data_IF_861933431773
#
_entry.id   IF_861933431773
#
_cell.length_a   1.000
_cell.length_b   1.000
_cell.length_c   1.000
_cell.angle_alpha   90.00
_cell.angle_beta   90.00
_cell.angle_gamma   90.00
#
_symmetry.space_group_name_H-M   'P 1'
#
loop_
_entity.id
_entity.type
_entity.pdbx_description
1 polymer ?
#
# COMPACT_ATOMS: atom_id res chain seq x y z
N UNK A 1 -14.30 -9.85 -10.82
CA UNK A 1 -14.22 -9.94 -9.28
C UNK A 1 -12.72 -9.51 -9.46
N UNK A 2 -12.27 -8.69 -9.15
CA UNK A 2 -10.92 -8.64 -8.43
C UNK A 2 -10.15 -9.14 -7.00
N UNK A 3 -9.49 -9.94 -7.28
CA UNK A 3 -9.21 -10.66 -5.93
C UNK A 3 -8.59 -9.49 -4.94
N UNK A 4 -8.88 -10.23 -3.70
CA UNK A 4 -8.29 -8.93 -2.66
C UNK A 4 -6.89 -8.92 -2.93
N UNK A 5 -6.37 -8.03 -2.57
CA UNK A 5 -4.68 -8.01 -2.55
C UNK A 5 -4.08 -9.22 -1.76
N UNK A 6 -4.28 -10.40 -1.74
CA UNK A 6 -3.59 -11.10 -1.42
C UNK A 6 -2.29 -11.51 -1.86
N UNK A 7 -1.32 -10.35 -1.42
CA UNK A 7 -0.14 -10.48 -1.48
C UNK A 7 0.59 -11.32 -0.20
N UNK A 8 0.65 -12.51 -0.57
CA UNK A 8 1.07 -13.65 0.51
C UNK A 8 0.57 -14.42 1.09
N UNK A 9 1.23 -16.03 1.19
CA UNK A 9 0.41 -16.68 2.30
C UNK A 9 0.93 -17.21 3.25
N UNK A 10 1.98 -16.29 4.09
CA UNK A 10 2.94 -17.03 5.16
C UNK A 10 3.67 -16.25 5.70
N UNK A 11 3.22 -14.72 5.92
CA UNK A 11 3.64 -13.74 7.21
C UNK A 11 2.01 -13.35 8.12
N UNK A 12 2.52 -13.75 8.86
CA UNK A 12 1.54 -13.18 10.33
C UNK A 12 1.37 -11.71 10.17
N UNK A 13 -0.27 -11.48 10.11
CA UNK A 13 -0.57 -10.35 9.62
C UNK A 13 -0.03 -9.44 11.18
N UNK A 14 0.23 -7.79 10.47
CA UNK A 14 0.76 -7.23 11.15
C UNK A 14 -0.71 -6.49 12.51
N UNK A 15 -0.35 -6.07 13.75
CA UNK A 15 -1.87 -5.32 14.05
C UNK A 15 -2.62 -3.94 13.45
N UNK A 16 -1.85 -3.37 12.21
CA UNK A 16 -2.45 -2.93 11.08
C UNK A 16 -3.77 -3.30 10.18
N UNK A 17 -2.52 -4.67 9.46
CA UNK A 17 -3.54 -5.25 8.83
C UNK A 17 -4.58 -6.35 9.50
N UNK A 18 -4.61 -6.66 10.65
CA UNK A 18 -5.81 -7.16 11.50
C UNK A 18 -6.77 -6.11 11.47
N UNK A 19 -6.45 -5.38 11.84
CA UNK A 19 -7.70 -4.06 12.02
C UNK A 19 -8.02 -3.04 10.59
N UNK A 20 -7.52 -3.35 9.93
CA UNK A 20 -7.71 -3.14 8.43
C UNK A 20 -8.85 -4.14 7.82
N UNK A 21 -8.64 -5.48 8.08
CA UNK A 21 -9.41 -6.78 7.49
C UNK A 21 -10.83 -6.80 8.63
N UNK A 22 -10.66 -6.41 9.83
CA UNK A 22 -11.54 -6.12 10.15
C UNK A 22 -12.71 -5.24 10.12
N UNK A 23 -12.12 -4.01 10.06
CA UNK A 23 -12.69 -3.20 8.91
C UNK A 23 -13.46 -3.31 7.90
N UNK A 24 -12.98 -3.88 7.29
CA UNK A 24 -13.40 -4.27 5.80
C UNK A 24 -14.75 -5.72 5.63
N UNK A 25 -14.31 -6.35 6.97
CA UNK A 25 -15.44 -7.61 7.14
C UNK A 25 -17.12 -6.73 8.32
N UNK A 26 -16.17 -5.54 8.92
CA UNK A 26 -17.57 -4.47 9.12
C UNK A 26 -18.11 -3.94 8.23
N UNK A 27 -17.57 -3.31 7.17
CA UNK A 27 -18.65 -2.47 6.12
C UNK A 27 -18.26 -3.59 4.46
N UNK A 28 -18.96 -4.71 4.22
CA UNK A 28 -18.19 -5.19 3.54
C UNK A 28 -19.24 -4.42 2.24
N UNK A 29 -18.49 -4.72 0.99
CA UNK A 29 -18.96 -4.42 -0.74
C UNK A 29 -20.13 -5.19 -0.72
N UNK A 30 -20.99 -4.29 -0.18
CA UNK A 30 -22.92 -5.57 -0.96
C UNK A 30 -23.43 -5.33 -1.55
N UNK A 31 -23.28 -6.18 -2.84
CA UNK A 31 -23.62 -6.44 -4.48
C UNK A 31 -25.29 -5.82 -3.74
N UNK A 32 -25.64 -4.80 -4.67
CA UNK A 32 -27.14 -4.27 -5.24
C UNK A 32 -27.80 -4.46 -6.15
N UNK A 33 -29.07 -3.96 -5.68
CA UNK A 33 -30.18 -4.70 -6.65
C UNK A 33 -30.44 -2.87 -7.51
N UNK A 34 -29.81 -1.90 -7.10
CA UNK A 34 -30.34 -0.52 -7.48
C UNK A 34 -29.06 0.07 -8.10
N UNK A 35 -28.97 0.74 -9.47
CA UNK A 35 -27.70 1.83 -10.05
C UNK A 35 -27.63 2.71 -9.31
N UNK A 36 -26.41 2.34 -8.70
CA UNK A 36 -26.00 4.11 -7.67
C UNK A 36 -25.19 4.85 -8.84
N UNK A 37 -25.20 6.40 -8.76
CA UNK A 37 -24.42 7.22 -9.66
C UNK A 37 -22.84 6.44 -9.61
N UNK A 38 -22.29 5.86 -8.98
CA UNK A 38 -21.12 5.06 -8.88
C UNK A 38 -20.86 4.05 -10.15
N UNK A 39 -22.16 3.71 -10.26
CA UNK A 39 -22.07 2.68 -11.30
C UNK A 39 -22.43 3.40 -12.91
N UNK A 40 -22.86 4.30 -12.56
CA UNK A 40 -22.94 5.37 -14.05
C UNK A 40 -21.81 5.46 -14.05
N UNK A 41 -21.20 6.57 -13.01
CA UNK A 41 -19.45 6.98 -13.48
C UNK A 41 -18.66 6.09 -14.08
N UNK A 42 -18.73 4.67 -13.02
CA UNK A 42 -17.70 3.77 -13.67
C UNK A 42 -17.70 2.88 -14.82
N UNK A 43 -19.34 3.11 -15.50
CA UNK A 43 -19.71 2.77 -16.63
C UNK A 43 -19.46 4.26 -17.71
N UNK A 44 -19.62 4.86 -17.70
CA UNK A 44 -19.22 6.01 -18.42
C UNK A 44 -17.45 5.87 -18.87
N UNK A 45 -16.95 6.16 -17.89
CA UNK A 45 -15.71 5.69 -18.20
C UNK A 45 -14.79 4.45 -18.01
N UNK A 46 -15.94 3.38 -18.05
CA UNK A 46 -15.04 2.01 -18.39
C UNK A 46 -14.19 1.26 -17.03
N UNK A 47 -14.82 2.09 -15.75
CA UNK A 47 -13.97 2.05 -15.07
C UNK A 47 -14.04 0.72 -14.17
N UNK A 48 -13.63 -0.70 -14.28
CA UNK A 48 -13.96 -1.50 -13.79
C UNK A 48 -13.23 -1.79 -12.82
N UNK A 49 -14.19 -1.92 -11.13
CA UNK A 49 -13.45 -1.74 -10.08
C UNK A 49 -13.06 -0.65 -9.25
N UNK A 50 -13.63 0.17 -9.44
CA UNK A 50 -13.62 2.06 -9.31
C UNK A 50 -14.26 1.78 -7.62
N UNK A 51 -15.36 1.19 -7.68
CA UNK A 51 -16.45 0.99 -6.14
C UNK A 51 -15.69 0.50 -5.30
N UNK A 52 -14.36 -1.04 -6.16
CA UNK A 52 -13.84 -1.46 -4.90
C UNK A 52 -12.43 -0.90 -4.73
N UNK A 53 -11.63 0.06 -5.03
CA UNK A 53 -10.85 1.68 -4.77
C UNK A 53 -11.27 2.10 -4.19
N UNK A 54 -12.23 3.35 -4.39
CA UNK A 54 -13.66 4.16 -3.12
C UNK A 54 -13.37 3.19 -1.85
N UNK A 55 -13.87 2.08 -1.69
CA UNK A 55 -14.07 1.66 -0.89
C UNK A 55 -12.88 1.04 -0.08
N UNK A 56 -12.10 0.74 -0.89
CA UNK A 56 -10.81 0.37 0.09
C UNK A 56 -10.13 1.53 0.54
N UNK A 57 -9.92 2.76 -0.52
CA UNK A 57 -9.25 3.67 -0.22
C UNK A 57 -9.94 4.40 0.95
N UNK A 58 -11.56 4.42 1.20
CA UNK A 58 -12.16 4.87 2.57
C UNK A 58 -11.92 4.07 3.62
N UNK A 59 -11.67 3.15 3.49
CA UNK A 59 -11.22 2.18 4.84
C UNK A 59 -9.99 2.27 5.29
N UNK A 60 -9.04 2.30 4.44
CA UNK A 60 -7.47 3.12 4.73
C UNK A 60 -7.87 4.26 5.63
N UNK A 61 -8.73 5.21 5.06
CA UNK A 61 -8.90 6.17 5.30
C UNK A 61 -9.17 6.29 7.07
N UNK A 62 -10.30 5.41 7.19
CA UNK A 62 -11.07 5.05 8.80
C UNK A 62 -9.42 5.05 9.37
N UNK A 63 -8.65 3.69 9.29
CA UNK A 63 -7.85 2.82 9.86
C UNK A 63 -6.87 4.00 9.77
N UNK A 64 -6.40 5.24 9.51
CA UNK A 64 -5.17 6.15 9.65
C UNK A 64 -6.11 7.11 11.09
N UNK A 65 -7.33 7.53 10.26
CA UNK A 65 -8.16 8.46 11.70
C UNK A 65 -8.42 7.62 13.02
N UNK A 66 -8.31 6.09 13.15
CA UNK A 66 -8.65 5.49 14.53
C UNK A 66 -6.90 5.67 14.51
N UNK A 67 -5.46 5.30 14.56
CA UNK A 67 -4.41 5.18 15.17
C UNK A 67 -4.10 7.07 15.17
N UNK A 68 -4.65 7.27 14.64
CA UNK A 68 -4.09 9.10 14.89
C UNK A 68 -5.16 9.87 15.89
N UNK A 69 -5.95 9.30 16.18
CA UNK A 69 -7.17 9.50 17.33
C UNK A 69 -6.74 9.16 18.62
N UNK A 70 -6.18 7.59 18.59
CA UNK A 70 -5.95 7.08 19.64
C UNK A 70 -4.54 7.68 20.13
N UNK A 71 -3.44 7.79 19.05
CA UNK A 71 -2.71 8.90 19.48
C UNK A 71 -2.63 10.19 20.47
N UNK A 72 -3.69 11.01 19.94
CA UNK A 72 -4.11 12.15 20.31
C UNK A 72 -4.64 12.09 21.58
N UNK A 73 -5.82 10.80 21.92
CA UNK A 73 -6.34 10.38 23.07
C UNK A 73 -4.91 10.17 24.50
N UNK A 74 -4.33 9.39 24.21
CA UNK A 74 -2.88 8.93 24.89
C UNK A 74 -2.35 10.16 24.92
N UNK A 75 -1.85 11.49 24.40
CA UNK A 75 -1.48 12.73 24.87
C UNK A 75 -1.87 13.79 25.70
N UNK A 76 -3.71 13.53 25.60
CA UNK A 76 -4.53 14.54 26.20
C UNK A 76 -4.77 13.84 27.71
N UNK A 77 -4.65 12.28 27.54
CA UNK A 77 -5.61 12.02 28.82
C UNK A 77 -4.97 10.82 29.29
N UNK A 78 -3.15 11.29 29.80
CA UNK A 78 -2.46 10.22 30.38
C UNK A 78 -3.33 8.66 31.21
N UNK A 79 -4.05 9.32 31.90
CA UNK A 79 -4.85 8.88 32.82
C UNK A 79 -6.23 8.26 32.19
N UNK A 80 -6.40 6.73 32.24
CA UNK A 80 -7.48 6.51 31.23
C UNK A 80 -8.02 6.75 30.05
N UNK A 81 -6.96 6.80 28.57
CA UNK A 81 -7.04 7.23 27.65
C UNK A 81 -7.84 5.87 26.77
N UNK A 82 -7.74 4.95 27.47
CA UNK A 82 -8.29 3.59 26.41
C UNK A 82 -9.61 3.84 27.12
N UNK A 83 -9.92 4.12 28.19
CA UNK A 83 -11.45 4.24 28.78
C UNK A 83 -12.28 5.86 27.43
N UNK A 84 -11.24 6.21 27.40
CA UNK A 84 -11.86 7.82 26.40
C UNK A 84 -11.95 7.61 25.41
N UNK A 85 -11.17 7.08 24.95
CA UNK A 85 -11.05 6.74 23.43
C UNK A 85 -12.41 5.55 22.77
N UNK A 86 -12.47 4.40 23.56
CA UNK A 86 -13.45 3.82 23.61
C UNK A 86 -14.85 4.21 23.55
N UNK A 87 -15.37 4.79 25.02
CA UNK A 87 -16.27 5.76 25.25
C UNK A 87 -16.30 6.95 24.12
N UNK A 88 -15.82 7.92 24.13
CA UNK A 88 -15.79 9.32 23.85
C UNK A 88 -15.75 9.03 21.82
N UNK A 89 -14.63 8.41 21.63
CA UNK A 89 -14.39 8.33 20.08
C UNK A 89 -15.16 7.14 19.21
N UNK A 90 -15.17 6.28 19.78
CA UNK A 90 -15.53 4.99 19.08
C UNK A 90 -17.33 4.80 19.60
N UNK A 91 -17.61 5.01 20.85
CA UNK A 91 -19.15 4.82 20.84
C UNK A 91 -19.90 6.07 20.53
N UNK A 92 -19.57 7.27 21.03
CA UNK A 92 -20.27 8.65 20.73
C UNK A 92 -19.73 9.06 19.10
N UNK A 93 -18.68 9.43 19.09
CA UNK A 93 -18.47 9.93 17.78
C UNK A 93 -18.43 8.99 16.04
N UNK A 94 -18.35 7.59 16.43
CA UNK A 94 -18.00 6.68 15.11
C UNK A 94 -19.01 5.56 15.51
N UNK A 95 -20.08 5.88 16.08
CA UNK A 95 -21.01 4.73 17.11
C UNK A 95 -21.13 3.34 16.83
N UNK A 96 -19.73 3.04 17.08
CA UNK A 96 -19.49 1.55 16.77
C UNK A 96 -20.23 0.84 18.77
N UNK A 97 -20.83 -0.42 18.61
CA UNK A 97 -21.55 -1.30 19.51
C UNK A 97 -20.42 -1.27 20.58
N UNK A 98 -21.00 -1.37 21.81
CA UNK A 98 -19.66 -1.87 22.65
C UNK A 98 -18.92 -3.01 22.86
N UNK A 99 -19.38 -3.87 22.33
CA UNK A 99 -18.88 -4.89 22.09
C UNK A 99 -17.78 -4.81 21.08
N UNK A 100 -18.02 -4.50 19.99
CA UNK A 100 -17.01 -4.10 18.31
C UNK A 100 -16.37 -3.09 19.13
N UNK A 101 -16.53 -1.56 19.78
CA UNK A 101 -15.79 -0.75 20.18
C UNK A 101 -14.19 -1.15 20.95
N UNK A 102 -14.83 -2.17 21.88
CA UNK A 102 -13.48 -2.77 22.64
C UNK A 102 -12.49 -3.52 22.02
N UNK A 103 -13.42 -4.10 20.56
CA UNK A 103 -12.18 -5.16 19.89
C UNK A 103 -11.93 -4.17 19.08
N UNK A 104 -12.38 -3.22 18.74
CA UNK A 104 -11.40 -1.98 17.85
C UNK A 104 -10.69 -1.32 18.38
N UNK A 105 -10.84 -0.94 19.62
CA UNK A 105 -10.10 -0.15 20.63
C UNK A 105 -8.60 -0.82 20.68
N UNK A 106 -8.79 -2.19 20.67
CA UNK A 106 -7.60 -3.26 21.40
C UNK A 106 -7.16 -3.32 20.18
N UNK A 107 -7.19 -3.15 18.81
CA UNK A 107 -6.51 -3.57 17.55
C UNK A 107 -5.62 -2.17 17.50
N UNK A 108 -6.56 -0.76 17.55
CA UNK A 108 -5.59 0.25 17.40
C UNK A 108 -4.77 0.81 18.61
N UNK A 109 -5.24 -0.14 19.49
CA UNK A 109 -3.94 0.17 20.23
C UNK A 109 -2.05 -0.54 19.94
N UNK A 110 -2.89 -1.60 19.56
CA UNK A 110 -1.76 -2.46 18.85
C UNK A 110 -1.49 -2.14 17.63
N UNK A 111 -2.16 -1.34 16.67
CA UNK A 111 -1.33 -0.62 15.48
C UNK A 111 -0.59 -0.05 15.91
N UNK A 112 -1.27 1.53 16.86
CA UNK A 112 -0.79 2.61 17.39
C UNK A 112 1.03 2.09 17.88
N UNK A 113 1.00 0.83 18.67
CA UNK A 113 2.46 0.33 19.08
C UNK A 113 3.21 0.49 18.63
N UNK A 114 2.60 -0.88 17.44
CA UNK A 114 3.70 -0.92 16.08
C UNK A 114 4.12 0.04 15.66
N UNK A 115 3.23 1.12 15.23
CA UNK A 115 3.67 2.42 14.40
C UNK A 115 5.27 3.03 15.11
N UNK A 116 5.06 3.07 16.42
CA UNK A 116 6.25 3.89 17.13
C UNK A 116 7.70 2.73 16.85
N UNK A 117 7.52 1.99 16.94
CA UNK A 117 8.42 0.52 16.52
C UNK A 117 9.81 0.79 15.56
N UNK A 118 10.83 1.54 15.99
CA UNK A 118 11.63 0.99 14.74
C UNK A 118 12.51 0.10 14.45
N UNK A 119 12.86 -0.45 13.47
CA UNK A 119 13.60 -1.65 12.69
C UNK A 119 14.85 -1.90 13.58
N UNK A 120 14.97 -2.98 14.43
CA UNK A 120 16.18 -2.86 15.20
C UNK A 120 17.69 -2.84 14.03
N UNK A 121 18.68 -2.53 14.75
CA UNK A 121 19.90 -2.41 13.69
C UNK A 121 20.59 -3.98 13.19
N UNK A 122 20.29 -4.92 14.37
CA UNK A 122 20.30 -6.07 13.96
C UNK A 122 19.98 -7.14 12.88
N UNK A 123 18.45 -6.50 12.96
CA UNK A 123 17.02 -6.82 11.85
C UNK A 123 17.75 -6.30 10.50
N UNK A 124 18.36 -4.50 10.15
CA UNK A 124 19.01 -3.72 9.20
C UNK A 124 20.36 -4.65 8.63
N UNK A 125 20.80 -5.17 9.73
CA UNK A 125 22.78 -5.55 9.19
C UNK A 125 22.28 -7.26 8.63
N UNK A 126 21.46 -7.84 9.09
CA UNK A 126 21.03 -9.41 9.14
C UNK A 126 20.33 -9.42 7.21
N UNK A 127 19.32 -8.47 6.72
CA UNK A 127 18.82 -8.06 5.83
C UNK A 127 19.75 -7.57 4.86
N UNK A 128 20.68 -6.78 4.86
CA UNK A 128 21.56 -6.08 3.92
C UNK A 128 22.09 -7.35 3.84
N UNK A 129 22.62 -8.02 4.43
CA UNK A 129 23.55 -8.84 4.23
C UNK A 129 23.32 -9.93 2.96
N UNK A 130 21.71 -10.58 3.93
CA UNK A 130 21.46 -11.85 3.34
C UNK A 130 20.95 -10.64 1.35
N UNK A 131 21.08 -9.99 1.62
CA UNK A 131 20.55 -9.35 0.41
C UNK A 131 21.52 -9.30 -0.58
N UNK A 132 23.07 -8.84 -0.50
CA UNK A 132 24.47 -8.90 -0.84
C UNK A 132 24.39 -10.40 -1.17
N UNK A 133 24.48 -11.04 -0.15
CA UNK A 133 24.73 -12.60 -1.10
C UNK A 133 23.81 -12.79 -2.40
N UNK A 134 22.59 -12.62 -2.31
CA UNK A 134 21.97 -13.01 -2.94
C UNK A 134 21.90 -11.97 -4.26
N UNK A 135 22.25 -11.13 -4.57
CA UNK A 135 22.62 -9.75 -5.37
C UNK A 135 20.66 -9.35 -5.43
N UNK A 136 20.20 -9.22 -4.18
CA UNK A 136 18.44 -9.01 -4.57
C UNK A 136 18.17 -7.61 -4.89
N UNK A 137 17.19 -7.48 -5.99
CA UNK A 137 16.64 -6.56 -6.12
C UNK A 137 15.65 -5.56 -5.51
N UNK A 138 15.65 -4.74 -5.73
CA UNK A 138 14.66 -3.59 -5.43
C UNK A 138 13.06 -4.47 -5.50
N UNK A 139 12.50 -4.45 -4.08
CA UNK A 139 11.37 -5.01 -4.33
C UNK A 139 10.02 -4.06 -4.40
N UNK A 140 10.15 -3.00 -5.14
CA UNK A 140 9.97 -1.80 -5.47
C UNK A 140 9.30 -2.01 -7.08
N UNK A 141 10.84 -1.27 -7.57
CA UNK A 141 10.91 -1.19 -8.90
C UNK A 141 11.73 -2.51 -9.63
N UNK A 142 12.09 -3.04 -8.85
CA UNK A 142 12.88 -4.49 -9.74
C UNK A 142 14.34 -4.10 -10.26
N UNK A 143 15.20 -2.79 -9.69
CA UNK A 143 16.19 -2.85 -10.27
C UNK A 143 17.50 -3.02 -9.18
N UNK A 144 18.93 -3.00 -9.44
CA UNK A 144 19.92 -3.56 -8.67
C UNK A 144 20.15 -2.61 -7.42
N UNK A 145 20.25 -2.84 -6.64
CA UNK A 145 20.42 -2.43 -5.21
C UNK A 145 22.28 -2.00 -5.16
N UNK A 146 22.71 -0.71 -4.86
CA UNK A 146 23.95 -0.92 -4.49
C UNK A 146 24.01 -0.82 -2.48
N UNK A 147 24.68 -1.79 -2.21
CA UNK A 147 24.69 -2.40 -0.64
C UNK A 147 25.59 -1.88 -0.42
N UNK A 148 26.88 -1.45 -0.93
CA UNK A 148 28.33 -1.17 -0.89
C UNK A 148 27.77 0.69 -0.48
N UNK A 149 27.49 1.25 -1.22
CA UNK A 149 27.26 2.72 -1.06
C UNK A 149 26.96 3.18 0.54
N UNK A 150 27.99 3.77 0.62
CA UNK A 150 28.15 4.57 2.02
C UNK A 150 27.99 6.25 1.91
N UNK A 151 27.58 6.81 0.79
CA UNK A 151 27.15 8.19 0.32
C UNK A 151 25.60 8.44 0.41
N UNK A 152 25.10 9.07 1.29
CA UNK A 152 23.88 9.96 1.70
C UNK A 152 23.30 9.79 0.36
N UNK A 153 23.75 10.11 -0.33
CA UNK A 153 23.16 11.16 -1.91
C UNK A 153 22.46 10.14 -2.96
N UNK A 154 23.69 8.93 -2.63
CA UNK A 154 23.41 7.52 -3.44
C UNK A 154 21.54 7.32 -3.16
N UNK A 155 20.86 7.68 -4.40
CA UNK A 155 19.26 7.24 -4.30
C UNK A 155 19.33 5.51 -4.53
N UNK A 156 20.49 4.80 -4.98
CA UNK A 156 20.14 3.59 -5.21
C UNK A 156 20.70 2.62 -4.00
N UNK A 157 21.24 3.48 -3.07
CA UNK A 157 21.74 2.52 -1.49
C UNK A 157 20.85 1.71 -0.92
N UNK A 158 21.60 0.74 -0.29
CA UNK A 158 20.21 -0.14 0.50
C UNK A 158 19.27 0.89 1.57
N UNK A 159 18.40 -0.05 1.62
CA UNK A 159 16.99 0.63 2.54
C UNK A 159 16.02 -0.41 2.84
N UNK A 160 15.35 -0.65 3.78
CA UNK A 160 14.04 -1.48 4.52
C UNK A 160 13.02 -0.48 4.37
N UNK A 161 11.98 -1.13 3.26
CA UNK A 161 10.52 -0.63 3.42
C UNK A 161 9.82 -1.49 4.45
N UNK A 162 8.62 -1.12 4.71
CA UNK A 162 7.47 -2.14 5.52
C UNK A 162 6.38 -2.24 4.66
N UNK A 163 6.07 -3.83 3.86
CA UNK A 163 5.12 -4.23 3.57
C UNK A 163 3.90 -3.20 3.84
N UNK A 164 3.46 -3.76 4.94
CA UNK A 164 2.46 -2.97 5.56
C UNK A 164 2.90 -1.43 6.02
N UNK A 165 2.74 -0.35 5.73
CA UNK A 165 3.43 0.51 6.58
C UNK A 165 3.67 0.92 8.16
N UNK A 166 4.78 1.12 8.54
CA UNK A 166 4.48 1.77 10.01
C UNK A 166 3.92 2.04 10.38
N UNK A 167 3.31 3.75 9.61
CA UNK A 167 2.33 4.36 10.30
C UNK A 167 1.50 3.90 10.17
N UNK A 168 1.11 2.45 9.55
CA UNK A 168 -0.52 1.79 9.91
C UNK A 168 -0.66 0.95 10.83
N UNK A 169 0.22 0.62 11.63
CA UNK A 169 0.53 -0.37 12.66
C UNK A 169 1.34 -1.32 11.74
N UNK A 170 1.79 -1.38 11.26
CA UNK A 170 2.73 -2.57 10.37
C UNK A 170 4.37 -2.83 11.02
N UNK A 171 4.56 -3.69 11.72
CA UNK A 171 5.14 -4.44 12.67
C UNK A 171 7.17 -4.11 12.12
N UNK A 172 7.73 -4.00 12.89
CA UNK A 172 9.69 -3.94 12.27
C UNK A 172 10.45 -4.94 12.72
N UNK A 173 9.41 -5.92 12.34
CA UNK A 173 9.95 -7.80 12.19
C UNK A 173 10.32 -7.81 10.63
N UNK A 174 11.12 -9.02 10.57
CA UNK A 174 11.35 -9.65 9.01
C UNK A 174 10.14 -9.94 7.71
N UNK A 175 9.32 -10.14 8.66
CA UNK A 175 8.32 -11.01 7.68
C UNK A 175 7.46 -9.20 7.15
N UNK A 176 7.61 -8.67 7.84
CA UNK A 176 6.48 -7.38 7.07
C UNK A 176 7.97 -6.22 6.84
N UNK A 177 9.18 -6.41 6.56
CA UNK A 177 10.41 -5.76 5.66
C UNK A 177 11.02 -6.74 4.34
N UNK A 178 10.61 -5.62 3.18
CA UNK A 178 11.50 -5.61 2.03
C UNK A 178 12.71 -4.94 2.02
N UNK A 179 13.50 -5.50 1.11
CA UNK A 179 14.66 -4.75 0.68
C UNK A 179 14.49 -3.96 -0.56
N UNK A 180 14.94 -2.08 -0.50
CA UNK A 180 14.53 -1.76 -1.61
C UNK A 180 15.93 -0.50 -1.66
N UNK A 181 15.59 0.73 -2.82
CA UNK A 181 16.55 1.60 -3.00
C UNK A 181 16.06 2.51 -1.82
N UNK A 182 16.89 3.17 -1.09
CA UNK A 182 16.39 4.49 -0.51
C UNK A 182 15.69 5.53 -1.55
N UNK A 183 15.44 5.70 -2.54
CA UNK A 183 15.02 6.59 -2.95
C UNK A 183 13.37 6.18 -3.36
N UNK A 184 13.21 4.54 -3.91
CA UNK A 184 12.02 4.19 -3.71
C UNK A 184 11.56 3.63 -2.41
N UNK A 185 12.02 3.45 -1.17
CA UNK A 185 10.92 3.37 0.00
C UNK A 185 10.38 5.28 0.05
N UNK A 186 11.57 6.19 0.14
CA UNK A 186 11.17 7.55 0.23
C UNK A 186 9.86 8.04 -0.31
N UNK A 187 9.46 7.37 -1.81
CA UNK A 187 8.60 7.76 -2.66
C UNK A 187 7.67 7.32 -2.46
N UNK A 188 7.65 5.45 -2.16
CA UNK A 188 6.46 4.96 -1.68
C UNK A 188 5.88 5.81 -0.20
N UNK A 189 6.48 5.97 0.35
CA UNK A 189 5.64 6.83 1.61
C UNK A 189 5.40 5.60 2.33
N UNK A 190 3.81 6.26 3.02
CA UNK A 190 3.31 5.20 3.98
C UNK A 190 2.53 4.51 3.49
N UNK A 191 2.16 4.52 1.94
CA UNK A 191 0.93 3.90 0.97
C UNK A 191 0.45 1.90 1.10
N UNK A 192 -0.65 1.70 1.63
CA UNK A 192 -0.71 0.42 1.55
C UNK A 192 -1.14 -0.34 0.58
N UNK A 193 -1.73 0.13 -0.04
CA UNK A 193 -2.48 -0.32 -1.14
C UNK A 193 -2.19 0.25 -2.77
N UNK A 194 -2.79 0.31 -3.63
CA UNK A 194 -2.57 0.62 -4.94
C UNK A 194 -4.03 1.84 -4.35
N UNK A 195 -5.45 1.40 -3.81
CA UNK A 195 -6.15 2.20 -3.37
C UNK A 195 -5.82 3.52 -2.10
N UNK A 196 -5.17 3.21 -1.88
CA UNK A 196 -4.28 4.29 -0.73
C UNK A 196 -3.08 5.69 -1.91
N UNK A 197 -2.91 5.13 -2.88
CA UNK A 197 -2.59 5.99 -3.98
C UNK A 197 -3.13 7.51 -4.10
N UNK A 198 -3.05 8.30 -4.56
CA UNK A 198 -3.59 9.36 -5.26
C UNK A 198 -4.27 8.83 -6.75
N UNK A 199 -5.17 7.74 -6.82
CA UNK A 199 -4.98 7.18 -8.36
C UNK A 199 -5.92 8.08 -8.95
N UNK A 200 -6.81 9.43 -8.48
CA UNK A 200 -7.34 10.36 -9.24
C UNK A 200 -6.47 11.31 -9.87
N UNK A 201 -5.22 11.04 -9.61
CA UNK A 201 -4.20 12.19 -9.93
C UNK A 201 -3.80 11.59 -11.24
N UNK A 202 -3.90 10.17 -11.77
CA UNK A 202 -3.25 9.36 -12.82
C UNK A 202 -3.92 9.30 -14.08
N UNK A 203 -4.06 10.04 -14.24
CA UNK A 203 -4.97 10.38 -15.93
C UNK A 203 -4.05 11.28 -16.96
N UNK A 204 -3.40 10.28 -17.91
CA UNK A 204 -2.29 11.16 -18.73
C UNK A 204 -2.63 10.81 -20.05
N UNK A 205 -2.67 12.05 -20.43
CA UNK A 205 -2.66 11.60 -22.52
C UNK A 205 -1.08 12.18 -22.35
N UNK A 206 -0.14 11.23 -22.41
CA UNK A 206 1.30 11.82 -23.28
C UNK A 206 1.48 11.84 -24.77
N UNK A 207 1.65 13.08 -25.43
CA UNK A 207 2.01 13.49 -26.80
C UNK A 207 3.06 12.48 -27.25
N UNK A 208 3.32 11.92 -28.32
CA UNK A 208 4.17 10.93 -28.49
C UNK A 208 5.73 12.13 -28.45
N UNK A 209 6.59 11.49 -27.58
CA UNK A 209 7.96 12.29 -27.43
C UNK A 209 8.57 13.46 -26.68
N UNK A 210 7.06 13.42 -25.30
CA UNK A 210 7.67 14.05 -23.93
C UNK A 210 8.54 13.39 -22.91
N UNK A 211 9.39 13.66 -23.06
CA UNK A 211 10.08 12.88 -21.75
C UNK A 211 10.74 13.31 -20.45
N UNK A 212 9.75 14.66 -20.30
CA UNK A 212 9.82 15.14 -19.07
C UNK A 212 8.61 14.32 -18.33
N UNK A 213 7.64 14.29 -18.31
CA UNK A 213 6.08 13.76 -17.77
C UNK A 213 6.76 12.38 -17.47
N UNK A 214 7.21 11.60 -18.74
CA UNK A 214 7.79 9.83 -18.62
C UNK A 214 8.60 9.95 -17.41
N UNK A 215 8.82 11.04 -16.64
CA UNK A 215 10.24 10.29 -15.33
C UNK A 215 9.59 10.49 -13.78
N UNK A 216 8.10 11.05 -13.44
CA UNK A 216 8.02 11.43 -12.09
C UNK A 216 6.30 10.88 -11.85
N UNK A 217 5.45 11.26 -12.86
CA UNK A 217 4.13 10.87 -13.20
C UNK A 217 4.30 9.19 -13.36
N UNK A 218 5.18 8.99 -13.93
CA UNK A 218 5.74 7.17 -14.21
C UNK A 218 6.00 6.49 -12.84
N UNK A 219 6.71 7.19 -11.86
CA UNK A 219 6.81 6.59 -10.73
C UNK A 219 6.28 6.17 -9.93
N UNK A 220 5.04 7.46 -9.96
CA UNK A 220 3.94 7.24 -9.03
C UNK A 220 2.69 6.56 -9.61
N UNK A 221 2.66 6.17 -10.77
CA UNK A 221 1.42 5.63 -11.39
C UNK A 221 2.48 4.01 -11.60
N UNK A 222 3.97 3.79 -12.21
CA UNK A 222 4.07 2.37 -11.93
C UNK A 222 3.83 1.65 -10.49
N UNK A 223 4.66 2.56 -9.20
CA UNK A 223 3.90 2.03 -8.36
C UNK A 223 2.95 1.44 -7.65
N UNK A 224 1.65 2.95 -7.93
CA UNK A 224 0.56 2.33 -7.75
C UNK A 224 -0.09 0.69 -8.77
N UNK A 225 0.28 1.00 -9.70
CA UNK A 225 0.07 -0.04 -10.99
C UNK A 225 0.52 -1.43 -10.68
N UNK A 226 1.64 -0.88 -10.10
CA UNK A 226 2.42 -2.19 -9.13
C UNK A 226 1.77 -3.06 -8.18
N UNK A 227 1.44 -2.57 -7.29
CA UNK A 227 0.43 -2.41 -6.16
C UNK A 227 -0.74 -3.01 -6.51
N UNK A 228 -1.29 -2.68 -7.92
CA UNK A 228 -2.74 -3.30 -8.17
C UNK A 228 -2.32 -4.70 -8.64
N UNK A 229 -1.29 -5.00 -9.28
CA UNK A 229 -1.05 -6.10 -9.66
C UNK A 229 -0.30 -7.14 -8.82
N UNK A 230 -0.15 -6.49 -7.21
CA UNK A 230 0.80 -7.28 -6.73
C UNK A 230 2.35 -7.71 -7.44
N UNK A 231 3.17 -6.38 -7.30
CA UNK A 231 4.25 -6.79 -7.86
C UNK A 231 4.65 -7.96 -8.72
N UNK A 232 3.67 -8.70 -9.79
CA UNK A 232 3.60 -9.57 -10.69
C UNK A 232 3.81 -9.18 -11.82
N UNK A 233 3.56 -9.73 -13.06
CA UNK A 233 3.59 -9.23 -14.18
C UNK A 233 2.22 -9.82 -14.42
N UNK A 234 1.24 -8.99 -15.16
CA UNK A 234 -0.41 -9.10 -15.17
C UNK A 234 -0.95 -9.93 -16.47
N UNK A 235 0.48 -10.63 -17.07
CA UNK A 235 0.10 -11.62 -18.27
C UNK A 235 0.40 -12.81 -17.62
N UNK A 236 1.58 -12.89 -17.69
CA UNK A 236 2.33 -14.47 -16.61
C UNK A 236 2.70 -14.66 -15.73
N UNK A 237 2.22 -13.50 -14.75
CA UNK A 237 1.68 -13.84 -12.96
C UNK A 237 3.67 -13.96 -12.56
N UNK A 238 4.75 -13.85 -13.49
CA UNK A 238 6.45 -13.74 -12.88
C UNK A 238 6.18 -12.60 -11.73
N UNK A 239 6.36 -12.74 -10.69
CA UNK A 239 6.89 -11.63 -9.47
C UNK A 239 7.97 -10.86 -10.23
N UNK A 240 7.95 -9.32 -9.46
CA UNK A 240 9.19 -8.36 -9.89
C UNK A 240 10.35 -8.62 -9.54
N UNK A 241 10.53 -9.52 -8.48
CA UNK A 241 11.79 -9.82 -7.60
C UNK A 241 12.29 -11.42 -8.68
N UNK A 242 11.73 -11.61 -9.80
CA UNK A 242 12.45 -12.67 -10.92
C UNK A 242 12.15 -11.86 -11.97
N UNK A 243 11.95 -10.65 -12.19
CA UNK A 243 12.49 -9.87 -13.42
C UNK A 243 13.55 -9.08 -13.42
N UNK A 244 14.67 -9.05 -14.11
CA UNK A 244 15.67 -8.37 -14.26
C UNK A 244 15.28 -6.82 -14.97
N UNK A 245 14.80 -6.58 -15.52
CA UNK A 245 14.29 -5.24 -16.25
C UNK A 245 13.17 -4.75 -15.91
N UNK A 246 12.76 -5.46 -14.42
CA UNK A 246 11.16 -5.02 -13.58
C UNK A 246 10.18 -4.93 -14.39
N UNK A 247 8.80 -4.46 -14.36
CA UNK A 247 8.16 -4.40 -14.74
C UNK A 247 7.86 -3.04 -15.61
N UNK A 248 6.56 -2.76 -16.78
CA UNK A 248 7.14 -2.00 -17.38
C UNK A 248 5.17 -1.85 -17.41
N UNK A 249 5.15 -0.61 -17.59
CA UNK A 249 3.52 -0.44 -18.00
C UNK A 249 2.99 -0.43 -19.22
N UNK A 250 1.98 -0.74 -19.38
CA UNK A 250 1.00 -0.68 -20.50
C UNK A 250 -0.40 -0.95 -20.43
N UNK A 251 -1.28 -0.10 -21.66
CA UNK A 251 -2.78 0.26 -21.59
C UNK A 251 -3.86 -1.33 -21.89
N UNK A 252 -4.36 -1.35 -21.28
CA UNK A 252 -5.63 -2.53 -21.55
C UNK A 252 -6.11 -2.51 -22.59
N UNK A 253 -6.82 -1.06 -22.81
CA UNK A 253 -7.03 -0.49 -24.39
C UNK A 253 -6.41 0.31 -24.49
N UNK A 254 -5.95 0.50 -25.77
CA UNK A 254 -5.38 0.88 -26.89
C UNK A 254 -5.65 2.36 -27.55
N UNK A 255 -7.50 2.33 -27.78
CA UNK A 255 -8.48 3.27 -27.55
C UNK A 255 -8.58 4.38 -26.32
N UNK A 256 -7.84 3.80 -25.17
CA UNK A 256 -8.16 4.97 -24.14
C UNK A 256 -6.36 5.76 -23.61
N UNK A 257 -6.73 6.61 -23.12
CA UNK A 257 -5.29 6.72 -22.36
C UNK A 257 -4.77 6.45 -20.99
N UNK A 258 -3.39 6.87 -20.79
CA UNK A 258 -2.97 5.81 -19.44
C UNK A 258 -3.83 6.50 -18.13
N UNK A 259 -4.33 5.41 -17.64
CA UNK A 259 -5.07 6.00 -16.66
C UNK A 259 -5.19 4.82 -15.37
N UNK A 260 -5.25 4.46 -14.40
CA UNK A 260 -5.44 3.52 -13.19
C UNK A 260 -5.59 2.70 -13.11
N UNK A 261 -6.98 2.49 -13.78
CA UNK A 261 -7.55 1.67 -14.30
C UNK A 261 -6.98 0.96 -15.55
N UNK A 262 -6.98 1.69 -16.68
CA UNK A 262 -6.60 1.01 -18.19
C UNK A 262 -5.08 0.34 -18.00
N UNK A 263 -4.52 0.53 -16.86
CA UNK A 263 -3.02 0.30 -16.71
C UNK A 263 -2.64 -1.13 -15.93
N UNK A 264 -1.82 -1.83 -16.56
CA UNK A 264 -1.05 -2.79 -16.18
C UNK A 264 0.31 -3.30 -15.97
N UNK A 265 0.85 -3.81 -15.03
CA UNK A 265 2.29 -3.71 -15.22
C UNK A 265 2.18 -5.35 -16.07
N UNK A 266 3.45 -5.37 -16.59
CA UNK A 266 3.92 -6.26 -17.73
C UNK A 266 5.36 -6.81 -17.42
N UNK A 267 6.08 -7.89 -17.67
CA UNK A 267 7.10 -7.85 -18.38
C UNK A 267 8.12 -7.47 -19.60
N UNK A 268 8.62 -7.52 -19.71
CA UNK A 268 9.07 -7.21 -21.01
C UNK A 268 9.12 -8.58 -22.13
N UNK A 269 8.97 -9.35 -21.81
CA UNK A 269 8.56 -10.48 -22.59
C UNK A 269 6.87 -11.03 -23.07
N UNK A 270 6.54 -10.06 -21.99
CA UNK A 270 5.19 -9.93 -22.28
C UNK A 270 4.51 -8.62 -23.22
N UNK A 271 5.55 -7.75 -23.08
CA UNK A 271 5.05 -6.64 -24.10
C UNK A 271 4.82 -6.96 -25.73
N UNK A 272 3.92 -6.36 -26.05
CA UNK A 272 3.48 -6.19 -27.51
C UNK A 272 3.73 -4.91 -28.28
#
# INVERSE_FOLDING_TARGET
>A
MTRPITWRPNHALTPGEQLHRWLLNRYPITPRKENLWIDTIASDFNLHSLEATIHQSTILMLLRRLITNAEWYRRQHVEKFEERFENDYLRHHLTFPPQEARAVSNLTFKALEASKQNIPQSTIKKMKERGEKRNTHCGLCGELINYHSSNPNDESRFSLDHIWPRSLGGHSDESNLRITHIKCNSFRQDYASAADTHYEHLHVKVPEGDPSFLLEANRMFRLAVNYQSGFQCSRCQLPLSRLPDGLRLEVRSRHESHNFFNSMAICIECKR
#
